data_IF_214076778233
#
_entry.id   IF_214076778233
#
_cell.length_a   1.000
_cell.length_b   1.000
_cell.length_c   1.000
_cell.angle_alpha   90.00
_cell.angle_beta   90.00
_cell.angle_gamma   90.00
#
_symmetry.space_group_name_H-M   'P 1'
#
loop_
_entity.id
_entity.type
_entity.pdbx_description
1 polymer ?
#
# COMPACT_ATOMS: atom_id res chain seq x y z
N UNK A 1 -13.46 -5.37 10.74
CA UNK A 1 -13.64 -5.63 9.15
C UNK A 1 -12.79 -4.39 8.74
N UNK A 2 -11.80 -4.02 8.56
CA UNK A 2 -11.48 -2.42 7.66
C UNK A 2 -11.62 -2.17 6.22
N UNK A 3 -12.94 -2.45 6.05
CA UNK A 3 -13.57 -1.63 4.54
C UNK A 3 -14.19 -0.60 4.45
N UNK A 4 -13.67 0.29 5.78
CA UNK A 4 -14.24 1.33 5.48
C UNK A 4 -12.50 2.62 4.86
N UNK A 5 -11.35 2.29 4.90
CA UNK A 5 -10.53 2.72 4.50
C UNK A 5 -10.71 2.73 3.07
N UNK A 6 -11.14 1.84 2.55
CA UNK A 6 -11.15 1.49 0.88
C UNK A 6 -12.22 2.79 0.41
N UNK A 7 -13.26 3.14 0.73
CA UNK A 7 -14.07 3.89 0.65
C UNK A 7 -13.20 5.20 0.56
N UNK A 8 -11.84 5.68 0.96
CA UNK A 8 -11.57 6.84 0.94
C UNK A 8 -10.17 6.83 -0.13
N UNK A 9 -10.34 5.69 -0.90
CA UNK A 9 -8.96 5.43 -1.91
C UNK A 9 -9.49 6.46 -3.23
N UNK A 10 -7.94 7.28 -3.06
CA UNK A 10 -8.16 8.03 -3.98
C UNK A 10 -8.24 7.15 -5.56
N UNK A 11 -8.72 8.57 -6.75
CA UNK A 11 -8.54 7.76 -8.06
C UNK A 11 -7.83 7.55 -8.70
N UNK A 12 -6.59 8.08 -8.03
CA UNK A 12 -5.03 7.62 -8.67
C UNK A 12 -4.22 6.23 -8.19
N UNK A 13 -5.23 5.66 -7.10
CA UNK A 13 -4.75 4.77 -5.98
C UNK A 13 -4.44 4.62 -4.77
N UNK A 14 -3.93 5.53 -4.46
CA UNK A 14 -3.31 6.30 -3.49
C UNK A 14 -4.25 6.22 -2.28
N UNK A 15 -3.19 5.88 -0.92
CA UNK A 15 -4.34 6.22 0.17
C UNK A 15 -4.07 7.72 0.91
N UNK A 16 -4.88 8.70 1.18
CA UNK A 16 -5.20 9.95 2.00
C UNK A 16 -4.73 9.30 3.31
N UNK A 17 -3.59 10.35 4.06
CA UNK A 17 -3.40 9.68 5.84
C UNK A 17 -3.90 10.03 6.11
N UNK A 18 -5.43 10.63 6.05
CA UNK A 18 -6.47 10.77 7.32
C UNK A 18 -7.94 10.83 5.98
N UNK A 19 -9.03 10.09 7.02
CA UNK A 19 -10.39 10.10 6.29
C UNK A 19 -11.23 11.41 6.92
N UNK A 20 -12.34 11.56 5.99
CA UNK A 20 -13.11 12.58 6.93
C UNK A 20 -14.15 12.04 7.26
N UNK A 21 -14.71 12.92 8.31
CA UNK A 21 -15.73 11.81 9.37
C UNK A 21 -17.06 12.93 9.74
N UNK A 22 -18.16 12.63 9.06
CA UNK A 22 -18.53 11.24 8.71
C UNK A 22 -18.15 11.28 7.20
N UNK A 23 -17.95 10.25 6.74
CA UNK A 23 -17.94 9.69 5.54
C UNK A 23 -18.96 9.81 4.53
N UNK A 24 -19.89 10.47 3.92
CA UNK A 24 -20.41 10.97 3.57
C UNK A 24 -20.13 12.46 3.26
N UNK A 25 -19.11 13.13 4.06
CA UNK A 25 -18.39 14.16 3.54
C UNK A 25 -17.66 14.03 2.80
N UNK A 26 -17.21 15.54 1.87
CA UNK A 26 -15.99 15.36 0.95
C UNK A 26 -14.92 14.79 1.57
N UNK A 27 -14.08 14.18 0.95
CA UNK A 27 -13.06 13.33 1.11
C UNK A 27 -12.24 14.04 0.71
N UNK A 28 -10.82 13.70 0.39
CA UNK A 28 -9.30 14.41 0.29
C UNK A 28 -9.12 14.38 -1.23
N UNK A 29 -10.14 13.62 -1.81
CA UNK A 29 -10.18 13.67 -3.68
C UNK A 29 -11.18 14.71 -4.01
N UNK A 30 -11.83 15.44 -3.20
CA UNK A 30 -12.98 16.37 -3.47
C UNK A 30 -12.54 17.44 -2.69
N UNK A 31 -11.81 17.88 -1.65
CA UNK A 31 -11.07 18.77 -1.25
C UNK A 31 -9.95 18.54 -1.31
N UNK A 32 -9.06 20.22 -1.57
CA UNK A 32 -7.85 20.31 -0.73
C UNK A 32 -7.09 19.27 0.07
N UNK A 33 -6.04 18.35 0.68
CA UNK A 33 -5.24 18.09 1.93
C UNK A 33 -5.21 19.48 2.37
N UNK A 34 -5.43 20.01 4.00
CA UNK A 34 -4.58 20.90 4.23
C UNK A 34 -2.92 20.97 4.48
N UNK A 35 -2.35 21.85 3.84
CA UNK A 35 -1.28 21.82 3.76
C UNK A 35 -0.56 21.22 2.15
N UNK A 36 -1.31 20.90 1.25
CA UNK A 36 -0.93 20.03 0.67
C UNK A 36 0.22 19.23 0.83
N UNK A 37 -0.27 18.24 1.94
CA UNK A 37 0.99 17.52 2.54
C UNK A 37 0.80 16.08 1.24
N UNK A 38 2.38 15.56 0.95
CA UNK A 38 2.07 14.08 -0.02
C UNK A 38 1.90 13.14 0.59
N UNK A 39 0.71 12.08 0.84
CA UNK A 39 0.30 11.42 1.57
C UNK A 39 1.27 10.20 2.06
N UNK A 40 1.65 9.73 3.62
CA UNK A 40 2.33 8.80 4.23
C UNK A 40 2.11 7.47 3.33
N UNK A 41 3.34 7.46 2.92
CA UNK A 41 3.33 5.85 2.01
C UNK A 41 3.69 4.44 3.03
N UNK A 42 4.24 5.18 4.32
CA UNK A 42 3.99 3.75 5.89
C UNK A 42 2.83 3.37 5.67
N UNK A 43 1.93 4.69 5.95
CA UNK A 43 0.73 3.97 5.67
C UNK A 43 -0.06 3.30 4.99
N UNK A 44 -0.08 3.67 3.54
CA UNK A 44 0.00 2.69 2.42
C UNK A 44 0.47 1.29 2.75
N UNK A 45 1.51 1.11 2.96
CA UNK A 45 1.58 -0.40 2.97
C UNK A 45 1.68 -1.00 4.07
N UNK A 46 0.95 -0.21 5.45
CA UNK A 46 0.31 -0.51 7.10
C UNK A 46 -0.79 -0.94 6.30
N UNK A 47 -1.56 -0.64 5.19
CA UNK A 47 -3.17 -0.55 4.75
C UNK A 47 -3.41 -2.34 3.99
N UNK A 48 -1.83 -2.62 3.96
CA UNK A 48 -2.15 -3.56 3.05
C UNK A 48 -1.52 -4.97 4.08
N UNK A 49 -0.57 -4.75 4.68
CA UNK A 49 -0.40 -5.48 6.11
C UNK A 49 -1.37 -5.77 6.92
N UNK A 50 -1.79 -4.47 7.13
CA UNK A 50 -3.58 -5.09 8.04
C UNK A 50 -4.44 -5.88 7.39
N UNK A 51 -4.76 -5.36 6.22
CA UNK A 51 -5.86 -6.18 5.58
C UNK A 51 -5.62 -8.10 5.41
N UNK A 52 -3.86 -8.03 5.43
CA UNK A 52 -3.04 -9.15 5.28
C UNK A 52 -3.84 -10.39 6.92
N UNK A 53 -3.20 -8.94 7.82
CA UNK A 53 -3.27 -9.89 9.22
C UNK A 53 -4.41 -10.12 9.18
N UNK A 54 -5.61 -8.73 9.34
CA UNK A 54 -7.21 -9.26 9.37
C UNK A 54 -7.68 -10.57 8.89
N UNK A 55 -7.14 -10.94 7.75
CA UNK A 55 -7.06 -11.95 6.76
C UNK A 55 -6.83 -13.32 7.58
N UNK A 56 -5.79 -13.25 8.16
CA UNK A 56 -5.27 -14.32 9.18
C UNK A 56 -5.50 -14.29 10.43
N UNK A 57 -6.36 -13.71 10.78
CA UNK A 57 -6.93 -13.59 12.00
C UNK A 57 -8.79 -14.42 11.91
N UNK A 58 -9.43 -13.77 10.83
CA UNK A 58 -10.66 -14.51 10.61
C UNK A 58 -10.91 -15.46 9.63
N UNK A 59 -9.79 -15.88 8.35
CA UNK A 59 -10.17 -16.34 7.40
C UNK A 59 -11.19 -16.35 6.45
N UNK A 60 -11.71 -15.05 6.43
CA UNK A 60 -12.02 -14.31 5.69
C UNK A 60 -12.31 -14.48 4.14
N UNK A 61 -12.13 -15.14 3.55
CA UNK A 61 -11.48 -15.31 2.00
C UNK A 61 -12.33 -14.15 0.96
N UNK A 62 -13.88 -13.80 1.34
CA UNK A 62 -14.85 -13.09 0.72
C UNK A 62 -14.20 -11.35 1.04
N UNK A 63 -14.13 -11.31 2.18
CA UNK A 63 -13.11 -9.81 2.54
C UNK A 63 -11.99 -10.02 1.66
N UNK A 64 -11.29 -10.41 1.47
CA UNK A 64 -10.09 -10.93 0.64
C UNK A 64 -10.37 -10.50 -0.69
N UNK A 65 -11.13 -11.29 -1.17
CA UNK A 65 -11.77 -10.89 -2.70
C UNK A 65 -12.16 -9.67 -2.91
N UNK A 66 -12.76 -8.92 -2.23
CA UNK A 66 -13.36 -7.77 -2.15
C UNK A 66 -12.40 -6.54 -1.65
N UNK A 67 -11.43 -6.85 -1.29
CA UNK A 67 -10.13 -5.83 -0.90
C UNK A 67 -9.39 -5.74 -2.08
N UNK A 68 -9.01 -7.25 -2.69
CA UNK A 68 -8.18 -7.18 -3.81
C UNK A 68 -7.79 -6.21 -4.68
N UNK A 69 -9.25 -5.10 -5.52
CA UNK A 69 -8.98 -4.65 -6.32
C UNK A 69 -8.68 -3.23 -5.92
N UNK A 70 -8.46 -2.72 -5.00
CA UNK A 70 -8.22 -1.55 -4.02
C UNK A 70 -6.37 -2.15 -3.77
N UNK A 71 -5.73 -3.33 -3.52
CA UNK A 71 -4.46 -3.66 -3.00
C UNK A 71 -3.89 -3.01 -4.13
N UNK A 72 -4.65 -4.00 -5.48
CA UNK A 72 -4.28 -3.77 -6.80
C UNK A 72 -3.97 -2.78 -7.19
N UNK A 73 -4.83 -1.25 -7.28
CA UNK A 73 -4.61 -0.03 -7.52
C UNK A 73 -3.47 0.66 -6.91
N UNK A 74 -3.11 -0.16 -5.46
CA UNK A 74 -2.85 0.79 -4.55
C UNK A 74 -0.99 0.36 -4.81
N UNK A 75 -0.88 -0.79 -5.25
CA UNK A 75 0.22 -1.26 -5.22
C UNK A 75 0.59 -0.83 -7.07
N UNK A 76 0.02 -0.46 -7.97
CA UNK A 76 -0.42 0.09 -9.49
C UNK A 76 0.49 1.42 -9.11
N UNK A 77 -0.08 2.28 -8.29
CA UNK A 77 0.45 3.71 -8.02
C UNK A 77 1.75 3.43 -7.37
N UNK A 78 2.29 2.53 -6.06
CA UNK A 78 3.31 2.69 -6.14
C UNK A 78 4.68 2.34 -6.81
N UNK A 79 4.43 1.12 -7.64
CA UNK A 79 4.90 0.65 -8.62
C UNK A 79 5.52 2.22 -10.06
N UNK A 80 4.29 2.79 -9.99
CA UNK A 80 4.49 3.95 -11.07
C UNK A 80 5.35 4.83 -10.27
N UNK A 81 5.16 4.97 -9.01
CA UNK A 81 5.72 6.58 -8.13
C UNK A 81 6.94 6.37 -7.72
N UNK A 82 6.91 5.02 -7.12
CA UNK A 82 7.93 5.00 -6.08
C UNK A 82 8.64 3.95 -5.94
N UNK A 83 8.52 3.16 -7.12
CA UNK A 83 9.74 1.59 -7.82
C UNK A 83 8.86 1.53 -9.06
N UNK A 84 9.57 2.66 -9.89
CA UNK A 84 9.20 2.26 -11.32
C UNK A 84 10.06 1.36 -12.18
N UNK A 85 11.13 0.63 -11.83
CA UNK A 85 12.04 0.01 -12.12
C UNK A 85 11.67 -1.55 -11.68
N UNK A 86 10.74 -1.53 -10.73
CA UNK A 86 10.45 -2.85 -10.29
C UNK A 86 11.67 -3.92 -9.47
N UNK A 87 12.25 -3.19 -8.83
CA UNK A 87 13.57 -3.51 -8.43
C UNK A 87 13.19 -3.78 -6.38
N UNK A 88 12.09 -3.56 -6.42
CA UNK A 88 11.87 -3.44 -4.61
C UNK A 88 12.56 -2.41 -3.59
N UNK A 89 13.47 -1.50 -4.52
CA UNK A 89 13.90 -0.32 -3.87
C UNK A 89 12.99 1.10 -4.27
N UNK A 90 12.67 1.90 -2.64
CA UNK A 90 12.15 3.10 -2.66
C UNK A 90 13.19 4.01 -2.46
N UNK A 91 13.67 5.19 -3.30
CA UNK A 91 14.60 5.94 -3.33
C UNK A 91 14.20 7.98 -2.94
N UNK A 92 13.24 7.45 -4.01
CA UNK A 92 12.35 9.07 -3.90
C UNK A 92 12.33 9.27 -2.83
N UNK A 93 10.91 10.47 -2.46
CA UNK A 93 11.09 10.87 -1.68
C UNK A 93 9.88 10.31 -0.80
N UNK A 94 10.05 10.18 0.70
CA UNK A 94 9.22 9.04 1.09
C UNK A 94 8.52 10.05 2.84
N UNK A 95 7.69 10.41 2.02
CA UNK A 95 6.17 10.88 3.00
C UNK A 95 6.27 10.07 4.17
N UNK A 96 6.11 10.39 5.33
CA UNK A 96 5.74 9.25 6.32
C UNK A 96 5.15 9.53 7.70
N UNK A 97 4.96 8.71 8.80
CA UNK A 97 4.13 9.17 10.66
C UNK A 97 4.93 10.34 10.90
N UNK A 98 6.55 10.34 10.51
CA UNK A 98 7.18 11.37 11.40
C UNK A 98 6.56 12.80 11.25
N UNK A 99 6.41 13.06 9.63
CA UNK A 99 5.98 14.38 9.26
C UNK A 99 6.91 14.80 8.25
N UNK A 100 7.75 14.22 7.79
CA UNK A 100 8.86 14.56 7.27
C UNK A 100 8.46 13.32 6.00
N UNK A 101 9.71 13.75 4.68
CA UNK A 101 9.89 12.92 3.78
C UNK A 101 11.61 12.72 4.27
N UNK A 102 11.60 11.08 3.80
CA UNK A 102 13.09 10.74 4.24
C UNK A 102 13.54 10.04 2.58
N UNK A 103 14.61 10.06 2.32
CA UNK A 103 15.22 9.77 0.91
C UNK A 103 16.36 8.95 1.03
N UNK A 104 16.62 8.45 -0.37
CA UNK A 104 17.50 6.88 -0.33
C UNK A 104 17.21 6.13 0.50
N UNK A 105 17.96 5.08 0.06
CA UNK A 105 17.47 3.84 0.99
C UNK A 105 17.85 3.69 2.55
N UNK A 106 16.47 3.43 3.42
CA UNK A 106 16.56 3.18 4.62
C UNK A 106 15.61 1.77 5.17
N UNK A 107 15.72 1.63 6.33
CA UNK A 107 15.27 0.41 6.54
C UNK A 107 13.60 0.52 7.49
N UNK A 108 13.25 1.90 7.33
CA UNK A 108 11.99 2.12 7.81
C UNK A 108 10.78 1.77 6.60
N UNK A 109 10.81 3.02 6.07
CA UNK A 109 9.65 2.67 4.25
C UNK A 109 10.66 1.16 3.55
N UNK A 110 11.84 1.09 3.58
CA UNK A 110 12.10 0.02 2.75
C UNK A 110 11.58 -1.51 3.15
N UNK A 111 11.66 -1.59 4.59
CA UNK A 111 11.52 -2.93 5.53
C UNK A 111 9.92 -3.21 4.86
N UNK A 112 9.04 -2.02 5.30
CA UNK A 112 7.69 -1.92 5.28
C UNK A 112 7.22 -1.84 3.65
N UNK A 113 7.70 -1.81 2.74
CA UNK A 113 7.80 -1.91 1.04
C UNK A 113 7.94 -3.78 0.84
N UNK A 114 8.97 -4.47 1.72
CA UNK A 114 9.20 -5.75 1.38
C UNK A 114 8.35 -6.66 1.94
N UNK A 115 7.77 -6.34 2.55
CA UNK A 115 6.77 -7.06 3.94
C UNK A 115 5.06 -6.42 3.13
N UNK A 116 5.09 -5.05 2.61
CA UNK A 116 3.79 -5.39 1.74
C UNK A 116 4.41 -6.23 0.49
N UNK A 117 4.82 -6.54 -0.23
CA UNK A 117 4.74 -7.26 -1.40
C UNK A 117 4.90 -8.70 -1.09
N UNK A 118 5.41 -9.12 0.03
CA UNK A 118 4.98 -10.63 0.40
C UNK A 118 3.91 -10.77 0.77
N UNK A 119 2.79 -9.75 1.65
CA UNK A 119 1.49 -9.92 1.97
C UNK A 119 0.85 -9.92 0.78
N UNK A 120 1.21 -8.86 -0.65
CA UNK A 120 0.80 -8.81 -1.60
C UNK A 120 0.19 -10.30 -2.49
N UNK A 121 1.80 -10.91 -2.26
CA UNK A 121 2.14 -12.10 -2.90
C UNK A 121 1.47 -13.18 -2.53
N UNK A 122 1.23 -13.24 -0.79
CA UNK A 122 0.26 -14.35 -0.04
C UNK A 122 -1.25 -14.17 -0.45
N UNK A 123 -1.58 -12.76 -0.70
CA UNK A 123 -2.91 -12.99 -1.12
C UNK A 123 -2.95 -13.05 -2.08
N UNK A 124 -2.34 -12.57 -3.31
CA UNK A 124 -2.71 -13.23 -4.92
C UNK A 124 -2.34 -14.61 -4.51
N UNK A 125 -1.94 -15.24 -4.32
CA UNK A 125 -1.53 -16.82 -3.97
C UNK A 125 -3.14 -17.38 -3.79
N UNK A 126 -3.28 -16.68 -2.69
CA UNK A 126 -4.97 -17.53 -1.67
C UNK A 126 -5.96 -17.20 -2.67
N UNK A 127 -6.01 -15.84 -3.64
CA UNK A 127 -7.21 -15.48 -4.82
C UNK A 127 -6.88 -16.12 -6.24
N UNK A 128 -6.08 -17.01 -6.32
CA UNK A 128 -5.67 -17.91 -7.44
C UNK A 128 -4.46 -16.83 -7.99
N UNK A 129 -4.44 -15.40 -8.54
CA UNK A 129 -3.56 -14.54 -9.03
C UNK A 129 -2.10 -15.00 -9.08
N UNK A 130 -1.68 -16.05 -9.95
CA UNK A 130 -0.26 -15.85 -9.73
C UNK A 130 0.85 -15.27 -10.48
N UNK A 131 0.02 -14.16 -11.66
CA UNK A 131 0.76 -13.52 -12.14
C UNK A 131 1.29 -12.38 -11.08
N UNK A 132 0.22 -11.85 -10.28
CA UNK A 132 0.76 -11.07 -9.67
C UNK A 132 1.65 -11.71 -8.42
N UNK A 133 1.29 -12.93 -7.82
CA UNK A 133 2.02 -13.27 -6.69
C UNK A 133 3.81 -13.45 -7.22
N UNK A 134 3.79 -14.19 -8.49
CA UNK A 134 5.09 -13.69 -9.14
C UNK A 134 6.03 -12.28 -9.10
N UNK A 135 4.99 -11.50 -10.00
CA UNK A 135 5.61 -10.30 -9.95
C UNK A 135 5.83 -9.80 -8.44
N UNK A 136 5.13 -9.83 -7.56
CA UNK A 136 5.37 -9.30 -6.04
C UNK A 136 6.48 -10.00 -5.53
N UNK A 137 6.72 -11.33 -5.63
CA UNK A 137 7.88 -12.05 -5.09
C UNK A 137 9.08 -12.02 -5.65
N UNK A 138 8.87 -11.95 -7.10
CA UNK A 138 10.25 -11.24 -7.64
C UNK A 138 10.66 -10.11 -7.28
N UNK A 139 9.85 -8.72 -7.41
CA UNK A 139 10.43 -7.74 -6.83
C UNK A 139 10.70 -7.63 -5.42
N UNK A 140 10.33 -8.58 -4.45
CA UNK A 140 10.79 -8.47 -3.00
C UNK A 140 12.19 -9.29 -2.77
N UNK A 141 12.42 -10.48 -4.09
CA UNK A 141 13.58 -10.97 -4.32
C UNK A 141 15.15 -10.04 -4.50
N UNK A 142 14.85 -8.92 -5.45
CA UNK A 142 15.47 -8.26 -5.94
C UNK A 142 15.87 -7.26 -4.61
N UNK A 143 14.73 -6.98 -4.12
CA UNK A 143 15.01 -5.40 -3.30
C UNK A 143 15.66 -5.93 -1.51
N UNK A 144 15.48 -7.03 -1.08
CA UNK A 144 16.31 -8.00 -0.16
C UNK A 144 17.73 -8.30 -0.19
N UNK A 145 18.10 -8.33 -1.11
CA UNK A 145 19.15 -8.19 -1.71
C UNK A 145 20.46 -7.09 -0.94
N UNK A 146 19.46 -5.69 -1.49
CA UNK A 146 20.37 -4.58 -1.40
C UNK A 146 20.06 -3.97 0.32
N UNK A 147 18.46 -4.12 0.71
CA UNK A 147 18.07 -3.77 2.24
C UNK A 147 18.55 -4.69 3.05
#
# INVERSE_FOLDING_TARGET
>A
MRATEFKTQHKLGYLPHRAVIPLYLPQFEMIPDPGDVPPAIDGMFGMILKIYRDFLISGDLKFLEDSWPNIQKLMEYIFKDYDNNLDGIISCAQPNTYDCSLYGINTFIGSLYLVALLACEQIATKLSLQDWAKKCKRIFDSGRKIL
#
